data_IF_725908677132
#
_entry.id   IF_725908677132
#
_cell.length_a   1.000
_cell.length_b   1.000
_cell.length_c   1.000
_cell.angle_alpha   90.00
_cell.angle_beta   90.00
_cell.angle_gamma   90.00
#
_symmetry.space_group_name_H-M   'P 1'
#
loop_
_entity.id
_entity.type
_entity.pdbx_description
1 polymer ?
#
# COMPACT_ATOMS: atom_id res chain seq x y z
N UNK A 1 -11.47 5.16 -17.87
CA UNK A 1 -12.33 5.14 -16.74
C UNK A 1 -12.07 5.95 -15.70
N UNK A 2 -13.13 6.90 -15.79
CA UNK A 2 -12.98 7.58 -14.34
C UNK A 2 -14.23 7.34 -12.96
N UNK A 3 -13.60 7.60 -11.75
CA UNK A 3 -14.00 7.12 -10.52
C UNK A 3 -15.60 7.26 -10.44
N UNK A 4 -16.55 6.96 -10.22
CA UNK A 4 -17.84 7.12 -9.79
C UNK A 4 -17.74 8.00 -8.72
N UNK A 5 -18.59 9.07 -8.61
CA UNK A 5 -18.99 10.56 -8.06
C UNK A 5 -19.12 9.59 -6.45
N UNK A 6 -19.40 8.75 -6.05
CA UNK A 6 -19.84 7.72 -4.68
C UNK A 6 -18.42 7.10 -3.75
N UNK A 7 -17.14 7.04 -4.70
CA UNK A 7 -16.41 6.35 -4.71
C UNK A 7 -15.66 6.73 -3.31
N UNK A 8 -14.77 5.65 -2.37
CA UNK A 8 -14.28 6.25 -0.68
C UNK A 8 -12.99 6.43 -1.46
N UNK A 9 -12.35 7.89 -0.69
CA UNK A 9 -10.89 7.84 -0.87
C UNK A 9 -9.96 6.22 -0.89
N UNK A 10 -9.04 6.72 -1.49
CA UNK A 10 -8.15 5.10 -1.12
C UNK A 10 -7.02 5.51 -0.52
N UNK A 11 -6.76 5.04 0.58
CA UNK A 11 -5.72 5.18 1.61
C UNK A 11 -4.44 4.35 1.34
N UNK A 12 -3.12 4.88 0.83
CA UNK A 12 -2.38 3.57 0.70
C UNK A 12 -1.42 3.62 1.93
N UNK A 13 -1.01 2.07 2.32
CA UNK A 13 -0.15 1.89 3.60
C UNK A 13 1.01 0.99 3.00
N UNK A 14 2.32 1.34 3.01
CA UNK A 14 3.14 0.48 2.72
C UNK A 14 3.76 0.06 4.03
N UNK A 15 3.93 -1.10 4.31
CA UNK A 15 4.11 -2.07 5.23
C UNK A 15 5.78 -2.79 4.99
N UNK A 16 6.47 -2.94 5.89
CA UNK A 16 7.71 -3.95 5.32
C UNK A 16 8.78 -3.35 6.86
N UNK A 17 9.91 -4.03 6.34
CA UNK A 17 11.15 -4.28 7.47
C UNK A 17 12.27 -2.73 6.99
N UNK A 18 12.56 -2.12 8.18
CA UNK A 18 13.45 -1.35 8.35
C UNK A 18 13.21 0.19 7.82
N UNK A 19 14.00 0.77 7.46
CA UNK A 19 13.86 1.81 6.56
C UNK A 19 13.29 1.73 5.37
N UNK A 20 12.94 1.10 4.90
CA UNK A 20 12.61 0.46 3.43
C UNK A 20 11.12 1.23 2.70
N UNK A 21 9.64 1.16 3.67
CA UNK A 21 8.39 1.81 3.79
C UNK A 21 8.98 3.28 3.50
N UNK A 22 9.86 3.62 4.60
CA UNK A 22 10.36 5.37 4.48
C UNK A 22 10.86 5.70 3.35
N UNK A 23 11.98 5.24 2.72
CA UNK A 23 12.63 5.22 1.78
C UNK A 23 11.77 5.20 0.48
N UNK A 24 10.60 4.43 0.13
CA UNK A 24 9.69 3.83 -0.72
C UNK A 24 8.83 5.19 -0.73
N UNK A 25 8.26 5.82 0.31
CA UNK A 25 7.62 6.96 0.62
C UNK A 25 8.60 8.44 -0.07
N UNK A 26 9.78 8.00 -0.08
CA UNK A 26 10.33 9.67 0.03
C UNK A 26 10.76 9.14 -1.38
N UNK A 27 10.98 8.63 -2.29
CA UNK A 27 11.53 8.40 -3.88
C UNK A 27 10.29 8.55 -4.26
N UNK A 28 9.14 7.56 -3.74
CA UNK A 28 7.91 8.43 -4.97
C UNK A 28 7.92 9.66 -4.67
N UNK A 29 7.63 10.12 -3.63
CA UNK A 29 7.17 11.58 -3.69
C UNK A 29 8.38 12.27 -4.46
N UNK A 30 9.57 12.73 -4.13
CA UNK A 30 10.22 12.91 -5.39
C UNK A 30 10.30 12.74 -6.68
N UNK A 31 9.54 11.90 -6.93
CA UNK A 31 9.42 11.72 -8.21
C UNK A 31 7.95 12.24 -8.94
N UNK A 32 7.07 12.43 -7.82
CA UNK A 32 5.51 12.69 -8.18
C UNK A 32 5.13 13.96 -7.48
N UNK A 33 5.96 14.47 -7.17
CA UNK A 33 6.18 16.12 -6.15
C UNK A 33 5.20 15.82 -4.89
N UNK A 34 4.75 14.62 -4.40
CA UNK A 34 4.31 14.39 -3.04
C UNK A 34 4.12 13.03 -3.15
N UNK A 35 3.20 12.88 -1.09
CA UNK A 35 3.32 11.93 -0.65
C UNK A 35 1.35 11.52 -0.31
N UNK A 36 0.96 12.31 -0.66
CA UNK A 36 -0.26 12.80 0.34
C UNK A 36 -1.12 11.02 0.26
N UNK A 37 -1.69 11.36 1.16
CA UNK A 37 -2.51 9.66 1.38
C UNK A 37 -1.49 8.80 1.69
N UNK A 38 -0.08 8.86 1.54
CA UNK A 38 0.29 7.55 1.81
C UNK A 38 0.78 7.72 3.58
N UNK A 39 0.62 6.53 4.41
CA UNK A 39 1.19 6.04 5.29
C UNK A 39 1.98 4.94 5.76
N UNK A 40 3.25 4.91 6.29
CA UNK A 40 4.44 4.17 6.43
C UNK A 40 4.05 3.21 7.80
N UNK A 41 4.46 1.86 7.77
CA UNK A 41 4.76 0.89 9.12
C UNK A 41 5.47 0.01 8.67
N UNK A 42 6.32 0.02 9.76
CA UNK A 42 7.63 -0.40 9.32
C UNK A 42 7.98 -1.25 10.47
N UNK A 43 8.32 -2.48 10.86
CA UNK A 43 8.94 -3.18 12.16
C UNK A 43 10.25 -2.67 12.56
N UNK A 44 10.44 -1.47 12.11
CA UNK A 44 11.59 -1.07 12.88
C UNK A 44 11.61 -0.65 13.85
N UNK A 45 12.02 -1.31 15.30
CA UNK A 45 11.80 -1.14 16.70
C UNK A 45 10.02 -1.12 17.01
N UNK A 46 9.77 -1.87 16.51
CA UNK A 46 8.48 -2.08 16.80
C UNK A 46 8.25 -4.23 16.93
N UNK A 47 7.48 -4.35 18.31
CA UNK A 47 7.26 -6.05 18.19
C UNK A 47 6.09 -5.98 17.25
N UNK A 48 5.41 -7.61 16.87
CA UNK A 48 4.57 -7.74 16.13
C UNK A 48 3.55 -7.11 16.72
N UNK A 49 3.24 -7.51 18.34
CA UNK A 49 2.07 -6.66 18.46
C UNK A 49 1.84 -5.45 18.74
N UNK A 50 2.69 -4.49 18.81
CA UNK A 50 2.87 -2.91 18.24
C UNK A 50 2.75 -2.25 16.96
N UNK A 51 3.37 -3.50 16.20
CA UNK A 51 2.81 -2.93 14.55
C UNK A 51 1.79 -3.41 14.07
N UNK A 52 1.16 -4.49 14.38
CA UNK A 52 -0.35 -4.78 14.18
C UNK A 52 -1.46 -4.17 14.93
N UNK A 53 -0.72 -3.02 16.32
CA UNK A 53 -2.05 -2.27 16.81
C UNK A 53 -1.88 -1.45 16.21
N UNK A 54 -0.58 -0.54 15.07
CA UNK A 54 -0.30 0.41 14.98
C UNK A 54 -1.19 0.50 13.64
N UNK A 55 -1.26 -0.79 12.72
CA UNK A 55 -2.11 -0.87 11.31
C UNK A 55 -3.55 -0.83 11.94
N UNK A 56 -3.75 -1.43 13.05
CA UNK A 56 -5.36 -1.16 13.41
C UNK A 56 -5.82 0.04 13.81
N UNK A 57 -5.16 0.93 14.25
CA UNK A 57 -5.12 2.27 14.83
C UNK A 57 -5.00 3.30 13.31
N UNK A 58 -4.27 2.95 12.26
CA UNK A 58 -4.41 3.62 11.39
C UNK A 58 -5.61 2.94 10.78
N UNK A 59 -6.30 2.11 10.30
CA UNK A 59 -7.39 1.28 9.65
C UNK A 59 -8.78 2.13 10.22
N UNK A 60 -9.22 2.26 11.74
CA UNK A 60 -9.68 2.57 12.47
C UNK A 60 -9.89 4.43 12.43
N UNK A 61 -8.48 5.19 12.32
CA UNK A 61 -8.59 6.66 12.13
C UNK A 61 -9.07 7.04 10.71
N UNK A 62 -9.28 5.53 9.81
CA UNK A 62 -9.89 6.00 8.30
C UNK A 62 -11.08 5.33 8.10
N UNK A 63 -12.09 5.79 8.59
CA UNK A 63 -13.49 4.78 8.72
C UNK A 63 -14.01 5.13 6.96
N UNK A 64 -13.54 5.66 6.43
CA UNK A 64 -14.55 6.54 5.47
C UNK A 64 -13.98 6.24 4.33
N UNK A 65 -11.96 5.39 4.18
CA UNK A 65 -11.18 5.27 3.58
C UNK A 65 -11.80 3.76 2.93
N UNK A 66 -10.93 3.51 1.58
CA UNK A 66 -10.98 2.49 1.26
C UNK A 66 -8.99 2.49 1.66
N UNK A 67 -8.49 0.85 1.36
CA UNK A 67 -7.53 1.02 2.04
C UNK A 67 -6.42 -0.15 0.73
N UNK A 68 -5.42 0.51 0.54
CA UNK A 68 -4.16 -0.66 -0.03
C UNK A 68 -2.99 -0.42 0.25
N UNK A 69 -3.23 -1.74 1.30
CA UNK A 69 -1.47 -2.27 1.74
C UNK A 69 -1.01 -2.81 0.76
N UNK A 70 0.84 -2.02 0.70
CA UNK A 70 1.84 -2.63 -0.05
C UNK A 70 2.64 -3.37 1.09
N UNK A 71 2.68 -4.56 1.25
CA UNK A 71 3.61 -5.24 1.42
C UNK A 71 4.75 -5.33 1.15
N UNK A 72 6.45 -5.32 1.63
CA UNK A 72 7.43 -5.47 0.71
C UNK A 72 7.76 -6.79 0.30
N UNK A 73 7.41 -7.98 1.45
CA UNK A 73 7.69 -9.18 0.81
C UNK A 73 6.84 -10.70 1.66
N UNK A 74 6.15 -11.15 0.53
CA UNK A 74 4.92 -12.20 0.92
C UNK A 74 5.64 -13.43 1.81
N UNK A 75 4.90 -13.73 2.90
CA UNK A 75 5.40 -15.05 3.77
C UNK A 75 6.08 -14.17 4.59
N UNK A 76 6.04 -12.90 5.19
CA UNK A 76 6.75 -12.21 6.38
C UNK A 76 6.16 -12.21 7.44
N UNK A 77 6.89 -11.46 8.50
CA UNK A 77 6.15 -11.07 9.71
C UNK A 77 5.11 -10.03 9.52
N UNK A 78 5.62 -9.27 8.70
CA UNK A 78 4.78 -8.33 8.44
C UNK A 78 3.56 -8.54 7.37
N UNK A 79 3.84 -9.97 6.35
CA UNK A 79 2.50 -10.05 5.53
C UNK A 79 1.46 -10.79 6.59
N UNK A 80 1.95 -11.56 7.31
CA UNK A 80 1.34 -11.87 8.45
C UNK A 80 0.26 -11.31 9.44
N UNK A 81 0.97 -10.08 9.46
CA UNK A 81 -0.22 -9.14 9.87
C UNK A 81 -0.39 -8.09 9.08
N UNK A 82 -0.39 -7.99 8.64
CA UNK A 82 -1.34 -7.32 7.77
C UNK A 82 -2.28 -8.29 6.91
N UNK A 83 -2.07 -9.47 6.56
CA UNK A 83 -3.03 -10.27 6.43
C UNK A 83 -4.48 -10.42 7.71
N UNK A 84 -3.95 -10.94 8.77
CA UNK A 84 -4.30 -10.70 9.98
C UNK A 84 -5.68 -8.61 10.20
N UNK A 85 -5.02 -8.28 9.81
CA UNK A 85 -5.66 -6.71 9.78
C UNK A 85 -6.61 -6.37 9.28
N UNK A 86 -6.21 -7.31 7.12
CA UNK A 86 -7.43 -7.35 6.59
C UNK A 86 -8.59 -8.15 6.79
N UNK A 87 -8.23 -9.53 7.23
CA UNK A 87 -9.76 -10.00 8.06
C UNK A 87 -10.58 -9.22 8.94
N UNK A 88 -10.08 -8.78 10.02
CA UNK A 88 -10.63 -8.23 10.63
C UNK A 88 -11.49 -6.82 10.40
N UNK A 89 -11.17 -6.28 9.37
CA UNK A 89 -12.07 -5.42 8.29
C UNK A 89 -12.30 -5.40 7.33
N UNK A 90 -12.93 -6.75 6.75
CA UNK A 90 -13.77 -7.45 5.81
C UNK A 90 -14.47 -6.12 4.48
N UNK A 91 -14.22 -6.33 3.35
CA UNK A 91 -14.68 -5.65 2.08
C UNK A 91 -13.73 -4.29 2.03
N UNK A 92 -12.68 -3.58 2.54
CA UNK A 92 -12.37 -1.54 2.40
C UNK A 92 -10.93 -2.17 2.67
N UNK A 93 -10.58 -3.49 2.45
CA UNK A 93 -8.83 -3.27 2.43
C UNK A 93 -8.66 -4.75 1.17
N UNK A 94 -7.71 -3.64 0.53
CA UNK A 94 -6.72 -4.72 -0.48
C UNK A 94 -5.25 -5.02 0.42
N UNK A 95 -4.65 -6.10 -0.52
CA UNK A 95 -3.35 -6.12 0.00
C UNK A 95 -2.68 -6.86 -1.28
N UNK A 96 -1.42 -5.87 -1.46
CA UNK A 96 -0.38 -6.16 -2.65
C UNK A 96 1.03 -6.60 -1.79
N UNK A 97 1.61 -7.60 -2.42
CA UNK A 97 2.84 -8.40 -1.89
C UNK A 97 3.95 -7.86 -2.69
N UNK A 98 5.08 -7.13 -2.47
CA UNK A 98 6.16 -7.93 -3.82
C UNK A 98 6.13 -6.04 -3.63
N UNK A 99 5.95 -5.17 -2.99
CA UNK A 99 6.39 -3.48 -3.22
C UNK A 99 7.43 -3.51 -4.03
N UNK A 100 7.37 -2.55 -5.21
CA UNK A 100 8.26 -1.85 -5.97
C UNK A 100 7.84 -0.65 -6.15
N UNK A 101 8.81 0.16 -6.88
CA UNK A 101 8.65 1.56 -6.62
C UNK A 101 7.68 2.64 -7.77
N UNK A 102 7.31 1.31 -9.03
CA UNK A 102 6.76 1.47 -10.27
C UNK A 102 5.25 1.95 -9.78
N UNK A 103 4.70 0.89 -9.37
CA UNK A 103 3.62 0.48 -8.15
C UNK A 103 3.42 1.81 -7.90
N UNK A 104 3.95 2.29 -6.76
CA UNK A 104 3.48 3.32 -5.60
C UNK A 104 3.22 4.77 -6.31
N UNK A 105 4.35 4.86 -7.57
CA UNK A 105 4.35 6.16 -8.84
C UNK A 105 2.64 5.90 -9.23
N UNK A 106 2.64 5.04 -9.94
CA UNK A 106 1.28 4.78 -10.28
C UNK A 106 0.25 4.91 -9.34
N UNK A 107 0.20 4.13 -8.29
CA UNK A 107 -0.70 4.96 -7.13
C UNK A 107 -0.89 5.63 -6.97
N UNK A 108 -0.04 6.73 -6.81
CA UNK A 108 -0.53 7.90 -6.08
C UNK A 108 -1.17 9.36 -7.75
N UNK A 109 -0.71 8.62 -9.05
CA UNK A 109 -1.56 9.18 -10.05
C UNK A 109 -2.79 8.42 -10.06
N UNK A 110 -3.13 7.65 -9.68
CA UNK A 110 -4.63 6.78 -9.79
C UNK A 110 -5.17 6.66 -8.70
N UNK A 111 -5.39 6.87 -7.82
CA UNK A 111 -6.17 6.34 -6.73
C UNK A 111 -7.61 7.68 -6.44
N UNK A 112 -7.41 8.80 -7.30
CA UNK A 112 -8.48 9.44 -7.17
C UNK A 112 -9.24 9.13 -8.40
N UNK A 113 -8.83 8.68 -9.84
CA UNK A 113 -9.59 7.61 -10.50
C UNK A 113 -9.88 6.88 -10.99
N UNK A 114 -10.03 5.82 -9.29
CA UNK A 114 -9.81 4.08 -9.76
C UNK A 114 -10.61 3.91 -8.57
N UNK A 115 -11.53 3.03 -8.44
CA UNK A 115 -12.21 2.24 -7.32
C UNK A 115 -10.95 1.35 -6.51
N UNK A 116 -10.85 0.71 -5.68
CA UNK A 116 -10.02 0.00 -5.08
C UNK A 116 -9.95 -1.31 -5.30
N UNK A 117 -10.63 -2.30 -6.07
CA UNK A 117 -10.24 -3.06 -7.09
C UNK A 117 -9.43 -2.48 -8.21
N UNK A 118 -9.96 -1.69 -8.69
CA UNK A 118 -9.28 -1.73 -10.31
C UNK A 118 -8.06 -0.95 -10.14
N UNK A 119 -7.88 -0.51 -8.67
CA UNK A 119 -6.09 0.12 -8.40
C UNK A 119 -5.31 -0.61 -7.82
N UNK A 120 -5.87 -2.16 -7.41
CA UNK A 120 -5.60 -3.31 -6.80
C UNK A 120 -5.02 -4.05 -8.00
N UNK A 121 -5.54 -4.19 -8.97
CA UNK A 121 -5.35 -4.97 -9.92
C UNK A 121 -4.12 -4.34 -11.22
N UNK A 122 -4.70 -2.83 -11.42
CA UNK A 122 -3.49 -1.74 -11.79
C UNK A 122 -2.34 -2.17 -10.85
N UNK A 123 -2.07 -2.26 -10.01
CA UNK A 123 -0.98 -2.35 -8.93
C UNK A 123 -0.46 -3.47 -9.50
N UNK A 124 -1.23 -4.52 -9.30
CA UNK A 124 -0.52 -6.28 -9.70
C UNK A 124 0.27 -6.17 -10.95
N UNK A 125 -0.64 -5.64 -12.30
CA UNK A 125 0.23 -5.02 -13.35
C UNK A 125 1.49 -4.46 -13.47
N UNK A 126 0.96 -3.23 -12.72
CA UNK A 126 2.21 -2.54 -13.05
C UNK A 126 3.58 -3.30 -12.40
N UNK A 127 3.49 -3.87 -11.36
CA UNK A 127 4.64 -4.53 -10.30
C UNK A 127 5.19 -5.36 -11.34
N UNK A 128 4.35 -6.17 -11.97
CA UNK A 128 4.81 -7.73 -13.19
C UNK A 128 5.46 -7.28 -14.45
N UNK A 129 4.75 -6.27 -14.61
CA UNK A 129 4.96 -5.82 -16.26
C UNK A 129 6.57 -4.73 -15.93
N UNK A 130 6.88 -4.20 -14.90
CA UNK A 130 8.24 -3.17 -14.60
C UNK A 130 9.05 -4.09 -14.14
N UNK A 131 9.05 -5.42 -13.97
CA UNK A 131 10.02 -6.38 -13.38
C UNK A 131 10.61 -6.89 -15.52
N UNK A 132 11.99 -6.43 -15.48
CA UNK A 132 12.33 -6.98 -16.97
C UNK A 132 13.67 -7.24 -16.95
N UNK A 133 13.95 -8.02 -17.81
CA UNK A 133 15.63 -8.47 -18.33
C UNK A 133 15.82 -6.84 -19.09
N UNK A 134 16.70 -6.31 -19.10
CA UNK A 134 17.48 -5.70 -20.40
C UNK A 134 17.99 -6.56 -21.54
N UNK A 135 17.86 -5.65 -22.75
CA UNK A 135 18.28 -6.34 -23.74
C UNK A 135 19.58 -6.45 -23.90
N UNK A 136 20.35 -7.39 -24.01
CA UNK A 136 21.61 -8.28 -24.10
C UNK A 136 22.19 -7.45 -24.74
#
# INVERSE_FOLDING_TARGET
>A
MTKNKNSRPILGIIVGHGGLPRAFQEVAASIVGHSHGIVIVSNENLSAAEMESRLDKIVEEHPKSDILMFIDLYGSGCAHIGAKVRRRHPGNIAVIYGTNLPMLIRFLYYRDRLNLTELAELMQRTGTEEIRLGPS
#
